data_IF_855491945841
#
_entry.id   IF_855491945841
#
_cell.length_a   1.000
_cell.length_b   1.000
_cell.length_c   1.000
_cell.angle_alpha   90.00
_cell.angle_beta   90.00
_cell.angle_gamma   90.00
#
_symmetry.space_group_name_H-M   'P 1'
#
loop_
_entity.id
_entity.type
_entity.pdbx_description
1 polymer ?
#
# COMPACT_ATOMS: atom_id res chain seq x y z
N UNK A 1 13.36 26.26 0.77
CA UNK A 1 12.19 26.83 2.02
C UNK A 1 10.80 26.74 1.52
N UNK A 2 9.92 25.96 1.76
CA UNK A 2 8.14 25.57 1.26
C UNK A 2 8.00 27.18 1.74
N UNK A 3 7.51 28.04 0.74
CA UNK A 3 6.43 29.20 1.26
C UNK A 3 5.41 28.66 1.48
N UNK A 4 4.96 28.49 2.94
CA UNK A 4 3.45 28.07 3.36
C UNK A 4 3.11 29.43 3.32
N UNK A 5 1.44 28.91 2.76
CA UNK A 5 0.32 30.84 2.44
C UNK A 5 -0.56 30.36 4.05
N UNK A 6 -0.39 31.77 4.93
CA UNK A 6 -0.68 31.39 6.15
C UNK A 6 -2.16 31.93 6.15
N UNK A 7 -2.90 32.17 4.67
CA UNK A 7 -3.86 32.52 4.43
C UNK A 7 -4.93 31.12 4.84
N UNK A 8 -6.12 31.61 6.57
CA UNK A 8 -7.62 31.15 6.55
C UNK A 8 -8.05 30.10 5.63
N UNK A 9 -7.87 30.99 4.20
CA UNK A 9 -8.80 30.24 2.85
C UNK A 9 -8.39 28.55 2.60
N UNK A 10 -7.29 28.75 3.48
CA UNK A 10 -6.87 27.05 2.89
C UNK A 10 -6.68 26.39 3.76
N UNK A 11 -7.26 26.72 4.67
CA UNK A 11 -7.18 25.77 5.88
C UNK A 11 -7.78 24.61 5.80
N UNK A 12 -9.57 24.79 4.85
CA UNK A 12 -9.97 23.33 4.63
C UNK A 12 -9.77 22.32 3.99
N UNK A 13 -8.98 22.85 2.84
CA UNK A 13 -8.00 22.36 1.80
C UNK A 13 -6.87 21.19 2.07
N UNK A 14 -6.13 22.32 2.96
CA UNK A 14 -5.31 21.72 3.94
C UNK A 14 -5.08 20.83 4.86
N UNK A 15 -6.34 20.66 5.52
CA UNK A 15 -6.90 19.54 6.77
C UNK A 15 -7.42 18.38 5.69
N UNK A 16 -8.00 18.41 4.40
CA UNK A 16 -8.62 17.62 3.38
C UNK A 16 -7.30 16.86 2.62
N UNK A 17 -6.11 17.38 2.14
CA UNK A 17 -5.20 16.79 1.52
C UNK A 17 -4.26 15.75 3.40
N UNK A 18 -4.32 17.02 4.25
CA UNK A 18 -3.99 15.63 5.43
C UNK A 18 -4.69 14.32 5.55
N UNK A 19 -6.10 14.58 5.44
CA UNK A 19 -6.79 13.70 5.30
C UNK A 19 -6.28 12.05 4.70
N UNK A 20 -6.92 13.02 3.64
CA UNK A 20 -6.64 11.89 2.28
C UNK A 20 -4.82 11.56 2.10
N UNK A 21 -4.20 12.44 3.08
CA UNK A 21 -2.74 11.08 2.91
C UNK A 21 -2.46 10.14 3.94
N UNK A 22 -3.30 10.32 5.23
CA UNK A 22 -3.78 9.16 5.87
C UNK A 22 -4.21 7.85 5.89
N UNK A 23 -5.01 7.82 4.38
CA UNK A 23 -5.77 7.02 3.98
C UNK A 23 -4.81 5.87 2.81
N UNK A 24 -3.77 6.31 1.94
CA UNK A 24 -3.23 5.06 1.70
C UNK A 24 -2.14 4.44 2.37
N UNK A 25 -2.21 4.99 3.89
CA UNK A 25 -0.97 4.12 4.53
C UNK A 25 -2.28 3.58 5.37
N UNK A 26 -3.62 3.46 5.55
CA UNK A 26 -4.43 2.60 6.25
C UNK A 26 -4.65 1.57 5.31
N UNK A 27 -4.69 2.09 3.96
CA UNK A 27 -5.39 0.89 2.84
C UNK A 27 -3.83 0.14 2.69
N UNK A 28 -2.73 0.70 3.12
CA UNK A 28 -1.65 -0.54 2.57
C UNK A 28 -1.50 -1.25 3.90
N UNK A 29 -1.84 -0.40 5.36
CA UNK A 29 -1.84 -1.48 6.56
C UNK A 29 -3.02 -2.68 6.17
N UNK A 30 -3.84 -2.63 5.68
CA UNK A 30 -4.69 -3.40 5.58
C UNK A 30 -4.83 -4.30 4.52
N UNK A 31 -4.06 -4.06 3.53
CA UNK A 31 -3.88 -4.85 2.24
C UNK A 31 -2.85 -5.80 2.88
N UNK A 32 -1.69 -5.70 3.47
CA UNK A 32 -0.29 -6.10 3.79
C UNK A 32 -0.98 -7.45 4.91
N UNK A 33 -2.05 -6.56 6.08
CA UNK A 33 -2.61 -7.12 6.89
C UNK A 33 -3.38 -9.17 6.20
N UNK A 34 -4.12 -8.32 5.36
CA UNK A 34 -5.12 -9.58 4.56
C UNK A 34 -3.86 -10.45 4.65
N UNK A 35 -2.92 -10.03 3.78
CA UNK A 35 -1.89 -11.00 3.26
C UNK A 35 -1.36 -11.25 3.81
N UNK A 36 -0.70 -11.04 5.58
CA UNK A 36 0.06 -11.59 6.76
C UNK A 36 -1.16 -12.79 6.69
N UNK A 37 -2.30 -12.79 7.13
CA UNK A 37 -3.70 -13.69 7.40
C UNK A 37 -3.13 -15.12 6.31
N UNK A 38 -3.06 -14.99 5.35
CA UNK A 38 -3.26 -16.05 4.55
C UNK A 38 -1.89 -16.68 3.91
N UNK A 39 -0.78 -15.74 4.52
CA UNK A 39 0.73 -15.97 3.79
C UNK A 39 0.74 -17.85 4.61
N UNK A 40 0.37 -18.07 5.55
CA UNK A 40 0.73 -19.39 6.03
C UNK A 40 -0.03 -20.25 5.34
N UNK A 41 -1.25 -19.90 4.55
CA UNK A 41 -1.73 -21.45 3.53
C UNK A 41 -0.85 -21.04 2.47
N UNK A 42 -0.61 -19.70 1.72
CA UNK A 42 0.16 -20.04 0.73
C UNK A 42 1.66 -20.41 0.87
N UNK A 43 2.53 -20.68 2.09
CA UNK A 43 3.78 -21.19 2.46
C UNK A 43 3.36 -22.77 2.12
N UNK A 44 1.96 -22.94 2.77
CA UNK A 44 2.06 -24.98 2.51
C UNK A 44 1.79 -25.13 1.29
N UNK A 45 0.97 -24.42 0.40
CA UNK A 45 -0.03 -24.70 -0.70
C UNK A 45 1.00 -24.14 -2.16
N UNK A 46 1.72 -23.04 -1.50
CA UNK A 46 2.43 -22.55 -3.29
C UNK A 46 3.90 -23.26 -2.67
N UNK A 47 4.62 -22.75 -1.79
CA UNK A 47 5.98 -23.33 -1.80
C UNK A 47 6.12 -24.62 -1.41
N UNK A 48 5.63 -25.42 -0.63
CA UNK A 48 5.62 -26.91 -0.81
C UNK A 48 5.25 -27.62 -1.82
N UNK A 49 4.35 -27.13 -3.03
CA UNK A 49 4.16 -27.94 -3.52
C UNK A 49 4.57 -27.68 -5.09
N UNK A 50 4.13 -28.39 -6.01
CA UNK A 50 4.68 -28.08 -7.63
C UNK A 50 3.94 -26.46 -8.29
N UNK A 51 4.85 -26.05 -8.17
CA UNK A 51 5.30 -24.63 -8.98
C UNK A 51 4.23 -24.64 -10.31
N UNK A 52 3.02 -24.09 -10.13
CA UNK A 52 2.34 -24.17 -11.18
C UNK A 52 2.44 -22.40 -12.18
N UNK A 53 2.46 -22.02 -13.54
CA UNK A 53 2.48 -20.57 -14.00
C UNK A 53 1.09 -19.77 -13.66
N UNK A 54 0.20 -20.57 -12.93
CA UNK A 54 -0.73 -20.04 -12.26
C UNK A 54 -0.40 -19.09 -10.74
N UNK A 55 -0.13 -20.19 -10.13
CA UNK A 55 0.90 -19.79 -9.18
C UNK A 55 1.88 -18.54 -8.62
N UNK A 56 2.73 -18.61 -10.05
CA UNK A 56 3.89 -17.58 -10.23
C UNK A 56 3.06 -15.94 -11.05
N UNK A 57 1.85 -16.16 -11.91
CA UNK A 57 1.34 -14.74 -11.65
C UNK A 57 0.75 -14.71 -10.64
N UNK A 58 -0.28 -15.52 -10.08
CA UNK A 58 -0.58 -15.11 -8.51
C UNK A 58 0.47 -14.58 -7.78
N UNK A 59 1.76 -15.15 -7.48
CA UNK A 59 2.33 -14.20 -6.48
C UNK A 59 2.92 -12.79 -7.48
N UNK A 60 3.50 -12.73 -8.37
CA UNK A 60 3.78 -11.81 -8.99
C UNK A 60 2.78 -10.48 -8.97
N UNK A 61 1.15 -10.58 -9.18
CA UNK A 61 0.60 -9.67 -9.24
C UNK A 61 0.38 -9.39 -7.70
N UNK A 62 0.44 -10.45 -6.61
CA UNK A 62 0.21 -9.91 -5.07
C UNK A 62 1.16 -8.93 -4.79
N UNK A 63 2.83 -9.59 -5.21
CA UNK A 63 3.77 -8.93 -4.26
C UNK A 63 3.98 -7.79 -5.36
N UNK A 64 3.73 -7.52 -6.48
CA UNK A 64 3.50 -6.26 -7.30
C UNK A 64 3.07 -5.11 -6.53
N UNK A 65 1.86 -5.80 -6.45
CA UNK A 65 0.61 -4.75 -5.70
C UNK A 65 0.85 -3.86 -4.54
N UNK A 66 1.53 -4.77 -3.50
CA UNK A 66 2.30 -4.63 -2.72
C UNK A 66 3.26 -3.41 -2.45
N UNK A 67 4.57 -4.01 -3.40
CA UNK A 67 5.52 -3.15 -3.47
C UNK A 67 5.17 -1.49 -4.05
N UNK A 68 4.14 -1.43 -5.07
CA UNK A 68 3.82 -0.43 -5.88
C UNK A 68 2.73 0.31 -4.84
N UNK A 69 2.28 -0.36 -4.03
CA UNK A 69 1.13 0.62 -3.12
C UNK A 69 2.37 1.49 -1.76
N UNK A 70 3.53 0.27 -2.04
CA UNK A 70 4.74 0.64 -0.69
C UNK A 70 5.35 1.72 -1.29
N UNK A 71 5.67 1.85 -2.53
CA UNK A 71 6.57 2.82 -3.49
C UNK A 71 5.32 4.41 -3.93
N UNK A 72 3.80 4.04 -3.97
CA UNK A 72 2.93 5.09 -3.94
C UNK A 72 2.96 5.99 -2.35
N UNK A 73 2.85 5.38 -1.33
CA UNK A 73 3.43 6.13 0.22
C UNK A 73 4.50 6.42 0.36
N UNK A 74 5.99 6.14 -0.38
CA UNK A 74 7.21 6.65 -0.31
C UNK A 74 7.63 7.56 -1.21
N UNK A 75 7.02 7.47 -2.31
CA UNK A 75 6.67 8.82 -3.17
C UNK A 75 5.71 10.04 -2.62
N UNK A 76 4.77 9.75 -1.60
CA UNK A 76 4.10 11.16 -1.08
C UNK A 76 4.81 11.12 0.06
N UNK A 77 6.04 11.01 0.37
CA UNK A 77 6.63 11.70 1.58
C UNK A 77 7.39 12.82 0.74
N UNK A 78 6.64 14.04 1.77
CA UNK A 78 7.86 15.08 1.39
C UNK A 78 9.38 15.57 0.87
#
# INVERSE_FOLDING_TARGET
MTIVSDDPAWWPVINLDRFASYFPVAAFVAVTYDWSLTFGQEVELIWRQRWSLMTVLYLSVRYLGILYAAMSILGMSP
#
